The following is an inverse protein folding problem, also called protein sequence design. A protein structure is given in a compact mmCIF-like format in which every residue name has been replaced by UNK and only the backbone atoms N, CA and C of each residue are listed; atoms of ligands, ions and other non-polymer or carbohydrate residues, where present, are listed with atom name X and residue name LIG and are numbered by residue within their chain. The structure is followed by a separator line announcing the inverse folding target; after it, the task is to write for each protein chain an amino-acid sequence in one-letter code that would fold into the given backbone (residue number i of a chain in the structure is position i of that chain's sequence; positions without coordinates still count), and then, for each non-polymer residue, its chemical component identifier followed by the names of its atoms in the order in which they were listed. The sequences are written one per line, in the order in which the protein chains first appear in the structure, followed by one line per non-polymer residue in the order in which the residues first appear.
data_IF_423756914415
#
_entry.id   IF_423756914415
#
_cell.length_a   1.000
_cell.length_b   1.000
_cell.length_c   1.000
_cell.angle_alpha   90.00
_cell.angle_beta   90.00
_cell.angle_gamma   90.00
#
_symmetry.space_group_name_H-M   'P 1'
#
loop_
_entity.id
_entity.type
_entity.pdbx_description
1 polymer ?
#
# COMPACT_ATOMS: atom_id res chain seq x y z
N UNK A 1 -11.31 72.08 -18.06
CA UNK A 1 -11.60 71.09 -18.71
C UNK A 1 -10.57 70.63 -19.50
N UNK A 2 -11.01 69.10 -19.64
CA UNK A 2 -9.82 68.12 -20.46
C UNK A 2 -9.10 68.38 -21.39
N UNK A 3 -7.77 68.07 -21.25
CA UNK A 3 -7.25 66.76 -22.89
C UNK A 3 -5.67 67.05 -22.62
N UNK A 4 -4.61 66.18 -22.55
CA UNK A 4 -4.38 65.35 -23.04
C UNK A 4 -3.30 65.17 -23.70
N UNK A 5 -2.21 64.33 -23.60
CA UNK A 5 -0.82 63.55 -24.44
C UNK A 5 0.28 63.17 -23.75
N UNK A 6 0.54 62.22 -23.18
CA UNK A 6 0.66 61.05 -23.62
C UNK A 6 2.03 60.85 -23.94
N UNK A 7 2.89 59.80 -23.67
CA UNK A 7 3.59 59.06 -24.34
C UNK A 7 4.81 59.02 -23.42
N UNK A 8 5.72 57.62 -22.95
CA UNK A 8 5.78 55.87 -23.07
C UNK A 8 6.24 55.14 -22.33
N UNK A 9 5.54 54.07 -22.13
CA UNK A 9 6.62 53.51 -21.41
C UNK A 9 5.52 51.72 -21.53
N UNK A 10 7.24 51.40 -22.25
CA UNK A 10 7.35 50.03 -23.06
C UNK A 10 7.34 49.05 -21.86
N UNK A 11 6.36 48.21 -21.66
CA UNK A 11 6.91 47.11 -20.23
C UNK A 11 6.83 45.78 -20.77
N UNK A 12 7.94 45.37 -21.16
CA UNK A 12 8.26 43.93 -21.77
C UNK A 12 7.61 42.91 -21.00
N UNK A 13 6.56 42.08 -21.52
CA UNK A 13 5.82 41.08 -20.93
C UNK A 13 7.10 39.94 -20.95
N UNK A 14 7.15 39.51 -19.88
CA UNK A 14 7.49 38.15 -19.17
C UNK A 14 6.35 37.45 -19.40
N UNK A 15 6.52 36.20 -20.38
CA UNK A 15 5.95 34.79 -20.26
C UNK A 15 6.20 33.80 -19.99
N UNK A 16 5.36 33.90 -18.13
CA UNK A 16 5.53 32.84 -17.47
C UNK A 16 4.86 31.43 -17.81
N UNK A 17 6.00 30.59 -18.48
CA UNK A 17 5.83 29.04 -19.08
C UNK A 17 4.63 28.57 -17.44
N UNK A 18 3.53 28.24 -17.16
CA UNK A 18 2.91 27.57 -16.67
C UNK A 18 3.96 26.34 -16.60
N UNK A 19 4.22 25.98 -15.29
CA UNK A 19 4.54 24.43 -15.34
C UNK A 19 3.60 23.23 -15.68
N UNK A 20 3.40 22.44 -15.96
CA UNK A 20 2.67 21.03 -16.30
C UNK A 20 2.62 20.33 -14.97
N UNK A 21 1.30 20.47 -14.54
CA UNK A 21 1.00 19.89 -13.47
C UNK A 21 1.95 18.04 -13.74
N UNK A 22 2.63 17.68 -12.98
CA UNK A 22 2.77 15.92 -13.42
C UNK A 22 1.79 15.34 -13.01
N UNK A 23 0.89 15.19 -14.21
CA UNK A 23 0.05 13.77 -13.69
C UNK A 23 0.70 12.69 -12.86
N UNK A 24 0.23 12.83 -11.31
CA UNK A 24 0.35 11.66 -10.37
C UNK A 24 -0.02 10.06 -11.41
N UNK A 25 1.11 9.47 -10.94
CA UNK A 25 0.60 7.92 -11.68
C UNK A 25 -0.83 7.43 -11.37
N UNK A 26 -0.99 6.63 -12.23
CA UNK A 26 -2.54 5.62 -12.13
C UNK A 26 -2.07 4.77 -10.80
N UNK A 27 -3.38 4.25 -10.15
CA UNK A 27 -3.18 3.55 -8.62
C UNK A 27 -4.30 2.10 -9.11
N UNK A 28 -3.81 1.53 -8.64
CA UNK A 28 -4.65 -0.06 -8.18
C UNK A 28 -5.85 0.04 -7.50
N UNK A 29 -6.66 0.11 -7.50
CA UNK A 29 -8.17 -0.11 -6.26
C UNK A 29 -7.86 -1.39 -5.39
N UNK A 30 -7.10 -2.13 -5.91
CA UNK A 30 -6.97 -4.16 -5.61
C UNK A 30 -5.83 -4.22 -5.03
N UNK A 31 -4.66 -2.63 -5.02
CA UNK A 31 -3.78 -3.45 -4.44
C UNK A 31 -2.88 -2.63 -3.41
N UNK A 32 -2.69 -2.37 -2.01
CA UNK A 32 -2.24 -1.66 -1.33
C UNK A 32 -0.43 -2.24 -0.91
N UNK A 33 0.20 -1.49 -0.57
CA UNK A 33 1.79 -1.77 -0.12
C UNK A 33 1.46 -1.11 1.36
N UNK A 34 2.10 -2.00 2.00
CA UNK A 34 1.98 -2.19 3.82
C UNK A 34 3.41 -2.75 4.02
N UNK A 35 3.92 -1.80 4.95
CA UNK A 35 4.62 -2.32 5.96
C UNK A 35 4.71 -3.64 6.84
N UNK A 36 5.25 -4.37 7.28
CA UNK A 36 5.61 -5.20 8.29
C UNK A 36 6.42 -5.69 8.67
N UNK A 37 6.83 -5.84 10.12
CA UNK A 37 7.79 -6.15 10.57
C UNK A 37 8.23 -7.98 10.50
N UNK A 38 9.41 -8.28 10.45
CA UNK A 38 10.29 -9.21 10.26
C UNK A 38 9.67 -10.83 11.06
N UNK A 39 9.21 -10.09 12.27
CA UNK A 39 8.90 -10.83 13.38
C UNK A 39 7.50 -11.61 12.70
N UNK A 40 6.62 -10.76 12.43
CA UNK A 40 5.26 -10.94 11.86
C UNK A 40 4.98 -11.78 10.35
N UNK A 41 6.09 -11.31 9.85
CA UNK A 41 6.38 -11.75 8.57
C UNK A 41 6.53 -13.47 8.77
N UNK A 42 7.67 -14.04 10.04
CA UNK A 42 7.82 -15.45 10.41
C UNK A 42 6.68 -15.86 10.90
N UNK A 43 5.85 -15.33 11.44
CA UNK A 43 4.54 -15.98 12.01
C UNK A 43 3.64 -16.54 10.81
N UNK A 44 3.62 -15.34 9.71
CA UNK A 44 2.49 -15.64 8.26
C UNK A 44 3.44 -16.80 7.56
N UNK A 45 5.00 -16.66 7.32
CA UNK A 45 5.23 -17.92 6.37
C UNK A 45 4.43 -19.29 7.55
N UNK A 46 5.26 -19.22 8.66
CA UNK A 46 5.04 -20.44 9.21
C UNK A 46 2.86 -20.80 9.45
N UNK A 47 2.86 -19.83 8.78
CA UNK A 47 0.77 -20.19 9.01
C UNK A 47 0.12 -19.42 10.59
N UNK A 48 1.23 -19.50 11.45
CA UNK A 48 0.68 -19.14 12.83
C UNK A 48 0.06 -18.07 12.87
N UNK A 49 0.35 -17.20 12.12
CA UNK A 49 -0.31 -15.73 11.84
C UNK A 49 -1.31 -15.63 10.53
N UNK A 50 -2.01 -16.06 10.43
CA UNK A 50 -3.45 -16.23 9.58
C UNK A 50 -4.32 -14.97 9.01
N UNK A 51 -4.15 -13.81 10.09
CA UNK A 51 -4.82 -12.86 10.09
C UNK A 51 -3.86 -11.77 9.67
N UNK A 52 -4.28 -10.36 8.89
CA UNK A 52 -3.37 -9.22 9.44
C UNK A 52 -4.67 -8.45 10.01
N UNK A 53 -4.36 -7.55 10.76
CA UNK A 53 -5.42 -6.53 11.91
C UNK A 53 -5.12 -5.33 11.81
N UNK A 54 -5.91 -4.54 11.40
CA UNK A 54 -6.05 -3.51 11.56
C UNK A 54 -7.33 -2.20 12.53
N UNK A 55 -6.59 -0.86 12.33
CA UNK A 55 -6.98 -0.26 13.38
C UNK A 55 -8.77 0.53 12.82
N UNK A 56 -8.37 0.71 11.16
CA UNK A 56 -9.52 0.88 10.22
C UNK A 56 -9.52 -0.05 8.95
N UNK A 57 -11.02 -0.01 8.33
CA UNK A 57 -11.50 -0.29 7.28
C UNK A 57 -10.24 -0.02 6.18
N UNK A 58 -9.86 -1.20 4.92
CA UNK A 58 -9.47 -1.39 3.68
C UNK A 58 -10.78 -1.38 3.08
N UNK A 59 -10.70 -0.57 2.47
CA UNK A 59 -11.47 -0.44 0.59
C UNK A 59 -12.12 -1.97 0.55
N UNK A 60 -12.95 -2.80 0.48
CA UNK A 60 -13.59 -3.68 -0.33
C UNK A 60 -13.27 -4.25 -1.54
N UNK A 61 -12.43 -3.09 -2.12
CA UNK A 61 -11.85 -3.41 -3.67
C UNK A 61 -10.63 -4.01 -3.54
N UNK A 62 -9.77 -3.80 -2.43
CA UNK A 62 -8.57 -4.68 -1.89
C UNK A 62 -8.27 -5.81 -2.15
N UNK A 63 -7.90 -6.75 -3.23
CA UNK A 63 -7.68 -8.00 -2.71
C UNK A 63 -6.28 -8.23 -2.64
N UNK A 64 -5.26 -7.71 -2.60
CA UNK A 64 -3.98 -7.85 -2.26
C UNK A 64 -3.42 -6.66 -1.44
N UNK A 65 -2.53 -7.43 -0.54
CA UNK A 65 -1.40 -6.58 0.40
C UNK A 65 -0.52 -7.58 0.08
N UNK A 66 0.79 -6.00 -0.20
CA UNK A 66 2.14 -6.05 -1.02
C UNK A 66 2.98 -5.81 0.25
N UNK A 67 3.45 -6.58 0.67
CA UNK A 67 4.85 -6.66 2.28
C UNK A 67 5.74 -6.57 1.77
N UNK A 68 6.54 -5.02 2.14
CA UNK A 68 6.81 -4.27 2.48
C UNK A 68 7.30 -5.08 3.56
N UNK A 69 9.10 -6.05 4.13
CA UNK A 69 9.35 -6.27 5.27
C UNK A 69 10.30 -4.96 5.65
N UNK A 70 10.03 -4.85 6.84
CA UNK A 70 10.72 -3.83 7.22
C UNK A 70 11.70 -4.28 8.15
N UNK A 71 12.89 -3.08 8.55
CA UNK A 71 14.47 -3.16 9.16
C UNK A 71 14.62 -4.78 9.76
N UNK A 72 15.61 -5.77 9.49
CA UNK A 72 16.83 -5.33 8.76
C UNK A 72 16.59 -5.70 6.86
N UNK A 73 15.52 -6.23 6.73
CA UNK A 73 15.34 -6.30 5.02
C UNK A 73 15.14 -5.57 4.27
N UNK A 74 14.17 -4.56 4.24
CA UNK A 74 13.86 -3.58 4.14
C UNK A 74 13.40 -3.10 2.08
N UNK A 75 13.04 -4.26 1.99
CA UNK A 75 12.30 -4.66 0.55
C UNK A 75 10.81 -5.29 0.71
N UNK A 76 10.26 -5.01 -0.64
CA UNK A 76 8.86 -5.65 -0.83
C UNK A 76 9.75 -6.75 -1.48
N UNK A 77 8.79 -8.18 -0.22
CA UNK A 77 8.98 -9.34 -0.70
C UNK A 77 7.84 -10.41 -0.75
N UNK A 78 6.92 -10.09 -0.50
CA UNK A 78 5.87 -11.08 -0.53
C UNK A 78 4.44 -10.24 -0.73
N UNK A 79 3.81 -10.94 -1.34
CA UNK A 79 2.65 -10.73 -2.16
C UNK A 79 1.26 -11.90 -1.56
N UNK A 80 0.64 -10.75 -0.41
CA UNK A 80 -0.94 -11.64 0.22
C UNK A 80 -2.07 -11.50 -0.49
N UNK A 81 -2.93 -12.65 -1.14
CA UNK A 81 -4.48 -12.59 -1.80
C UNK A 81 -5.51 -12.49 -0.06
N UNK A 82 -6.07 -11.22 0.55
CA UNK A 82 -6.54 -11.77 1.37
C UNK A 82 -8.25 -11.95 1.38
N UNK A 83 -9.09 -11.44 2.59
CA UNK A 83 -10.16 -11.65 2.72
C UNK A 83 -10.91 -10.48 2.73
N UNK A 84 -12.31 -9.81 2.59
CA UNK A 84 -12.69 -8.60 3.10
C UNK A 84 -12.46 -8.71 4.29
N UNK A 85 -12.62 -7.02 4.93
CA UNK A 85 -12.59 -6.49 6.23
C UNK A 85 -13.40 -7.31 7.24
N UNK A 86 -12.75 -8.16 8.00
CA UNK A 86 -13.85 -9.01 9.22
C UNK A 86 -13.91 -8.03 10.35
N UNK A 87 -15.12 -8.37 11.73
CA UNK A 87 -14.93 -7.66 12.73
C UNK A 87 -15.12 -8.35 13.72
N UNK A 88 -14.83 -8.31 14.83
CA UNK A 88 -14.73 -9.23 16.16
C UNK A 88 -15.98 -10.47 16.13
N UNK A 89 -15.71 -11.30 16.45
CA UNK A 89 -17.04 -12.42 16.39
C UNK A 89 -16.61 -12.94 14.86
N UNK A 90 -16.46 -12.40 13.66
CA UNK A 90 -16.64 -12.97 12.43
C UNK A 90 -15.27 -13.95 12.17
N UNK A 91 -14.35 -13.97 12.82
CA UNK A 91 -13.46 -15.07 12.46
C UNK A 91 -13.89 -16.58 12.87
N UNK A 92 -14.09 -17.40 12.14
CA UNK A 92 -14.92 -18.89 12.52
C UNK A 92 -13.33 -19.43 12.84
N UNK A 93 -12.04 -19.82 13.14
CA UNK A 93 -11.23 -20.61 13.18
C UNK A 93 -10.28 -19.69 14.06
N UNK A 94 -10.40 -19.57 15.09
CA UNK A 94 -9.52 -18.86 16.11
C UNK A 94 -8.20 -19.30 16.75
N UNK A 95 -7.69 -20.53 15.83
CA UNK A 95 -6.49 -20.67 16.28
C UNK A 95 -4.86 -20.30 15.95
N UNK A 96 -5.27 -19.26 14.68
CA UNK A 96 -4.09 -18.06 14.24
C UNK A 96 -3.73 -17.20 15.66
N UNK A 97 -3.05 -16.74 15.80
CA UNK A 97 -2.25 -15.75 16.45
C UNK A 97 -2.83 -14.50 16.93
N UNK A 98 -3.74 -14.32 17.65
CA UNK A 98 -4.48 -12.59 17.66
C UNK A 98 -6.20 -13.06 17.34
N UNK A 99 -6.42 -14.52 17.02
CA UNK A 99 -7.92 -14.36 16.35
C UNK A 99 -8.59 -14.61 17.50
N UNK A 100 -8.43 -15.01 18.57
CA UNK A 100 -9.05 -15.30 19.70
C UNK A 100 -9.28 -13.93 20.54
N UNK A 101 -8.68 -12.66 20.73
CA UNK A 101 -7.75 -11.69 21.12
C UNK A 101 -9.18 -10.52 20.56
N UNK A 102 -8.86 -10.80 19.06
CA UNK A 102 -9.80 -9.95 17.89
C UNK A 102 -11.26 -10.52 18.52
N UNK A 103 -11.68 -11.72 18.07
CA UNK A 103 -13.18 -12.13 18.09
C UNK A 103 -13.84 -11.71 19.22
N UNK A 104 -12.97 -12.20 20.68
CA UNK A 104 -12.99 -11.19 22.09
C UNK A 104 -13.55 -9.93 22.04
N UNK A 105 -12.83 -8.95 21.31
CA UNK A 105 -13.16 -7.67 21.34
C UNK A 105 -12.50 -7.09 22.32
N UNK A 106 -11.15 -7.20 22.58
CA UNK A 106 -10.65 -7.10 23.51
C UNK A 106 -9.61 -5.68 23.55
N UNK A 107 -9.83 -4.94 24.66
CA UNK A 107 -9.56 -3.36 24.30
C UNK A 107 -8.00 -3.41 23.72
N UNK A 108 -8.18 -2.21 22.96
CA UNK A 108 -6.72 -2.29 22.03
C UNK A 108 -6.21 -3.10 21.11
N UNK A 109 -7.04 -4.40 20.67
CA UNK A 109 -6.86 -5.14 19.82
C UNK A 109 -7.84 -4.26 18.41
N UNK A 110 -7.28 -4.81 17.21
CA UNK A 110 -7.56 -3.78 16.09
C UNK A 110 -8.96 -4.40 15.80
N UNK A 111 -9.55 -3.26 14.98
CA UNK A 111 -11.25 -2.69 14.72
C UNK A 111 -11.04 -4.23 13.67
N UNK A 112 -10.52 -4.60 12.68
CA UNK A 112 -10.44 -5.19 11.71
C UNK A 112 -9.45 -6.02 11.51
N UNK A 113 -9.73 -7.66 10.87
CA UNK A 113 -9.17 -8.46 10.50
C UNK A 113 -9.45 -9.03 9.21
N UNK A 114 -8.00 -8.92 8.16
CA UNK A 114 -7.98 -9.71 6.50
C UNK A 114 -7.29 -11.30 7.19
N UNK A 115 -8.27 -11.76 6.53
CA UNK A 115 -7.89 -13.10 6.08
C UNK A 115 -6.44 -13.45 4.99
N UNK A 116 -5.23 -13.84 5.23
CA UNK A 116 -4.56 -14.30 4.87
C UNK A 116 -4.49 -15.35 3.50
N UNK A 117 -5.57 -15.14 2.92
CA UNK A 117 -5.73 -16.81 1.87
C UNK A 117 -4.86 -17.21 0.96
N UNK A 118 -4.23 -16.77 -0.15
CA UNK A 118 -2.72 -17.03 -0.27
C UNK A 118 -1.02 -16.18 -0.16
N UNK A 119 -0.30 -16.75 -0.34
CA UNK A 119 1.02 -15.95 0.23
C UNK A 119 1.92 -16.11 -1.01
N UNK A 120 2.56 -15.30 -1.52
CA UNK A 120 3.30 -15.36 -2.96
C UNK A 120 4.69 -14.39 -2.40
N UNK A 121 6.03 -15.06 -2.77
CA UNK A 121 7.62 -14.56 -2.37
C UNK A 121 7.78 -13.72 -4.08
N UNK A 122 8.10 -12.67 -3.88
CA UNK A 122 8.71 -12.16 -5.60
C UNK A 122 9.89 -12.91 -5.54
N UNK A 123 10.32 -13.34 -6.92
CA UNK A 123 11.45 -13.78 -7.13
C UNK A 123 12.53 -13.03 -7.31
N UNK A 124 12.41 -11.54 -7.16
CA UNK A 124 13.55 -10.47 -7.09
C UNK A 124 12.52 -9.70 -6.11
N UNK A 125 12.87 -9.50 -4.62
CA UNK A 125 12.81 -8.67 -3.88
C UNK A 125 13.01 -7.73 -4.40
N UNK A 126 12.06 -6.30 -4.06
CA UNK A 126 12.62 -4.58 -4.70
C UNK A 126 12.67 -3.64 -3.20
N UNK A 127 13.97 -3.10 -3.48
CA UNK A 127 14.56 -2.02 -2.08
C UNK A 127 13.63 -0.79 -2.70
N UNK A 128 13.13 -0.28 -1.59
CA UNK A 128 12.06 1.23 -1.16
C UNK A 128 12.91 1.86 -2.43
N UNK A 129 14.00 2.07 -2.63
CA UNK A 129 14.87 2.94 -3.43
C UNK A 129 14.49 2.76 -4.95
N UNK A 130 14.22 1.35 -5.42
CA UNK A 130 13.94 0.98 -6.89
C UNK A 130 12.71 1.13 -7.07
N UNK A 131 12.12 1.27 -5.62
CA UNK A 131 10.17 1.25 -5.83
C UNK A 131 10.31 2.74 -6.00
N UNK A 132 10.58 3.51 -5.42
CA UNK A 132 10.86 4.92 -5.36
C UNK A 132 11.03 5.70 -7.03
N UNK A 133 12.39 5.40 -7.55
CA UNK A 133 12.35 5.39 -8.89
C UNK A 133 12.11 4.55 -9.69
N UNK A 134 11.44 3.86 -9.64
CA UNK A 134 11.00 3.00 -10.97
C UNK A 134 9.28 3.19 -10.88
N UNK A 135 8.70 3.46 -9.71
CA UNK A 135 6.98 3.57 -9.52
C UNK A 135 6.86 4.86 -8.99
N UNK A 136 7.46 5.60 -8.16
CA UNK A 136 7.38 6.95 -7.31
C UNK A 136 6.64 6.22 -6.27
N UNK A 137 6.54 4.57 -5.73
CA UNK A 137 6.00 4.78 -4.12
C UNK A 137 6.66 5.13 -3.14
N UNK A 138 6.11 5.14 -2.36
CA UNK A 138 7.03 5.65 -0.68
C UNK A 138 6.59 4.87 0.11
N UNK A 139 7.14 4.42 1.17
CA UNK A 139 6.99 4.06 2.39
C UNK A 139 5.60 4.03 3.21
N UNK A 140 5.25 2.73 3.20
CA UNK A 140 3.56 3.42 3.80
C UNK A 140 3.28 3.51 5.20
N UNK A 141 3.43 4.43 5.89
CA UNK A 141 2.90 5.00 7.63
C UNK A 141 2.05 4.13 7.93
N UNK A 142 0.55 4.04 6.39
CA UNK A 142 -0.52 2.99 6.76
C UNK A 142 -0.80 2.14 6.06
N UNK A 143 -0.87 2.51 4.80
CA UNK A 143 -0.89 1.63 3.54
C UNK A 143 -0.40 2.96 2.59
N UNK A 144 -0.57 2.53 1.46
CA UNK A 144 -0.47 3.13 -0.33
C UNK A 144 -1.25 1.87 -1.02
N UNK A 145 -1.91 2.90 -2.11
CA UNK A 145 -2.64 2.18 -3.44
C UNK A 145 -0.99 1.97 -4.32
N UNK A 146 -0.80 0.94 -4.59
CA UNK A 146 0.03 0.51 -5.43
C UNK A 146 -0.33 1.52 -6.99
N UNK A 147 0.85 1.78 -7.84
CA UNK A 147 0.65 2.05 -9.55
C UNK A 147 0.38 0.95 -9.65
N UNK A 148 -0.55 1.20 -11.19
CA UNK A 148 -0.87 0.07 -11.93
C UNK A 148 0.48 -0.22 -12.85
N UNK A 149 1.30 0.69 -13.13
CA UNK A 149 2.50 0.42 -14.24
C UNK A 149 2.73 -1.04 -12.83
N UNK A 150 3.38 -0.89 -11.50
CA UNK A 150 4.09 -1.47 -10.71
C UNK A 150 2.91 -3.11 -10.72
N UNK A 151 1.71 -2.86 -10.60
CA UNK A 151 0.86 -4.06 -10.58
C UNK A 151 1.19 -4.81 -11.67
N UNK A 152 1.23 -4.15 -12.71
CA UNK A 152 1.55 -4.57 -14.26
C UNK A 152 2.69 -5.50 -14.63
N UNK A 153 3.67 -4.67 -14.44
CA UNK A 153 5.22 -5.63 -14.61
C UNK A 153 5.19 -6.59 -13.28
N UNK A 154 5.15 -6.63 -11.85
CA UNK A 154 5.38 -7.59 -11.28
C UNK A 154 3.84 -8.22 -10.74
N UNK A 155 3.74 -9.81 -11.90
CA UNK A 155 2.65 -10.58 -12.25
C UNK A 155 2.50 -11.38 -11.31
N UNK A 156 1.88 -11.37 -10.70
CA UNK A 156 1.47 -12.04 -9.43
C UNK A 156 1.61 -13.92 -9.78
N UNK A 157 1.32 -14.43 -10.94
CA UNK A 157 1.28 -15.73 -11.45
C UNK A 157 2.76 -15.93 -11.34
N UNK A 158 3.39 -15.22 -11.51
CA UNK A 158 4.58 -15.24 -11.82
C UNK A 158 5.89 -15.82 -10.87
N UNK A 159 4.95 -15.39 -9.89
CA UNK A 159 6.03 -15.41 -8.92
C UNK A 159 5.83 -16.38 -7.73
N UNK A 160 6.78 -16.80 -6.83
CA UNK A 160 6.41 -18.30 -5.99
C UNK A 160 5.45 -18.20 -5.08
N UNK A 161 4.56 -19.09 -5.48
CA UNK A 161 3.40 -19.26 -4.33
C UNK A 161 3.83 -20.26 -3.20
N UNK A 162 3.94 -19.60 -1.91
CA UNK A 162 4.41 -20.13 -0.80
C UNK A 162 2.97 -21.51 -0.25
N UNK A 163 1.97 -20.77 -0.48
CA UNK A 163 0.95 -21.69 -0.02
C UNK A 163 -0.76 -20.94 -0.44
#
# INVERSE_FOLDING_TARGET
MKKRKSEASSSSQSKRSRASKSSSPATSKADILISIKPVYMNHILQRTKNHEFRKYLISNTVERMWLYVSSPDQTLRYIATISRGKTPGEIEVEDGMGNADFNAGLQGVAAYAYEIKELYQLNEPLALTEMQERYGATFPQRFSYMSEKMVGEIVLEDQIRLF
#
